data_IF_623466252500
#
_entry.id   IF_623466252500
#
_cell.length_a   1.000
_cell.length_b   1.000
_cell.length_c   1.000
_cell.angle_alpha   90.00
_cell.angle_beta   90.00
_cell.angle_gamma   90.00
#
_symmetry.space_group_name_H-M   'P 1'
#
loop_
_entity.id
_entity.type
_entity.pdbx_description
1 polymer ?
#
# COMPACT_ATOMS: atom_id res chain seq x y z
N UNK A 1 -13.29 -23.61 -5.26
CA UNK A 1 -13.49 -22.00 -5.10
C UNK A 1 -13.56 -20.88 -6.29
N UNK A 2 -13.86 -20.19 -6.41
CA UNK A 2 -13.76 -19.10 -7.37
C UNK A 2 -12.20 -18.24 -6.98
N UNK A 3 -12.20 -18.02 -8.16
CA UNK A 3 -10.94 -16.52 -8.07
C UNK A 3 -11.15 -15.52 -9.43
N UNK A 4 -10.78 -14.64 -9.21
CA UNK A 4 -10.93 -13.28 -10.32
C UNK A 4 -9.48 -13.29 -10.77
N UNK A 5 -9.66 -13.64 -12.29
CA UNK A 5 -8.44 -13.49 -13.32
C UNK A 5 -8.34 -12.23 -13.78
N UNK A 6 -7.04 -11.54 -14.44
CA UNK A 6 -6.78 -10.45 -15.31
C UNK A 6 -6.08 -11.27 -16.39
N UNK A 7 -6.41 -11.44 -17.18
CA UNK A 7 -6.24 -11.66 -18.58
C UNK A 7 -5.62 -10.62 -19.19
N UNK A 8 -5.81 -9.07 -19.04
CA UNK A 8 -5.01 -8.29 -19.82
C UNK A 8 -6.06 -6.97 -19.44
N UNK A 9 -5.73 -5.82 -19.99
CA UNK A 9 -6.43 -4.13 -19.17
C UNK A 9 -7.53 -4.22 -19.50
N UNK A 10 -8.21 -4.20 -18.50
CA UNK A 10 -9.82 -4.58 -18.40
C UNK A 10 -10.94 -5.60 -18.73
N UNK A 11 -9.84 -6.51 -18.72
CA UNK A 11 -10.06 -7.93 -18.95
C UNK A 11 -10.23 -9.01 -17.89
N UNK A 12 -11.09 -9.18 -17.32
CA UNK A 12 -11.42 -9.93 -15.82
C UNK A 12 -12.19 -11.14 -16.47
N UNK A 13 -12.29 -12.45 -15.54
CA UNK A 13 -13.16 -13.15 -15.38
C UNK A 13 -13.28 -13.63 -14.49
N UNK A 14 -14.27 -14.46 -13.54
CA UNK A 14 -14.31 -15.28 -12.77
C UNK A 14 -14.29 -16.70 -13.19
N UNK A 15 -13.27 -17.93 -12.22
CA UNK A 15 -13.00 -19.13 -12.77
C UNK A 15 -13.15 -19.65 -11.72
N UNK A 16 -13.55 -21.19 -11.61
CA UNK A 16 -13.16 -22.26 -10.91
C UNK A 16 -12.04 -22.35 -10.80
N UNK A 17 -11.69 -23.11 -9.90
CA UNK A 17 -10.47 -23.13 -9.80
C UNK A 17 -10.27 -24.52 -7.81
N UNK A 18 -9.07 -25.59 -7.91
CA UNK A 18 -9.13 -26.58 -6.56
C UNK A 18 -9.11 -24.95 -5.72
N UNK A 19 -9.60 -25.84 -4.66
CA UNK A 19 -9.45 -25.33 -2.91
C UNK A 19 -7.42 -24.78 -2.43
N UNK A 20 -6.81 -23.97 -2.06
CA UNK A 20 -5.99 -23.85 -1.75
C UNK A 20 -5.55 -24.71 -0.91
N UNK A 21 -3.98 -25.26 -0.80
CA UNK A 21 -3.80 -27.00 0.01
C UNK A 21 -3.50 -25.91 1.40
N UNK A 22 -3.93 -26.49 2.39
CA UNK A 22 -3.85 -25.84 3.73
C UNK A 22 -2.40 -26.83 4.09
N UNK A 23 -1.37 -25.43 4.54
CA UNK A 23 0.43 -26.38 5.09
C UNK A 23 -0.05 -26.50 6.69
N UNK A 24 0.67 -27.13 7.43
CA UNK A 24 1.31 -27.23 8.74
C UNK A 24 1.18 -25.85 9.33
N UNK A 25 2.45 -25.44 8.78
CA UNK A 25 2.45 -23.57 9.62
C UNK A 25 1.28 -22.50 9.01
N UNK A 26 0.84 -23.24 7.63
CA UNK A 26 -0.27 -22.16 6.84
C UNK A 26 -1.88 -22.02 7.73
N UNK A 27 -2.55 -20.79 7.10
CA UNK A 27 -4.08 -20.49 7.30
C UNK A 27 -4.64 -20.60 5.82
N UNK A 28 -5.60 -21.04 5.79
CA UNK A 28 -6.64 -20.58 4.72
C UNK A 28 -7.54 -19.65 5.37
N UNK A 29 -7.73 -18.51 4.37
CA UNK A 29 -8.32 -17.13 4.68
C UNK A 29 -9.07 -16.91 3.71
N UNK A 30 -10.55 -16.15 4.54
CA UNK A 30 -11.19 -16.00 3.41
C UNK A 30 -11.37 -14.05 3.18
N UNK A 31 -11.18 -13.78 2.20
CA UNK A 31 -11.39 -12.53 2.27
C UNK A 31 -12.53 -11.91 2.14
N UNK A 32 -12.82 -10.74 3.31
CA UNK A 32 -14.08 -9.88 3.85
C UNK A 32 -13.78 -8.56 2.96
N UNK A 33 -12.57 -8.15 2.98
CA UNK A 33 -12.92 -6.77 2.20
C UNK A 33 -11.14 -6.32 1.35
N UNK A 34 -11.21 -6.11 0.32
CA UNK A 34 -10.05 -6.33 -0.72
C UNK A 34 -9.73 -5.16 -1.56
N UNK A 35 -8.68 -4.12 -1.24
CA UNK A 35 -8.60 -2.80 -2.00
C UNK A 35 -7.93 -3.04 -3.33
N UNK A 36 -8.06 -2.09 -3.67
CA UNK A 36 -7.08 -2.03 -5.25
C UNK A 36 -6.32 -1.09 -4.63
N UNK A 37 -4.78 -1.21 -5.13
CA UNK A 37 -3.75 -0.67 -5.53
C UNK A 37 -3.32 0.60 -6.50
N UNK A 38 -2.65 1.65 -6.54
CA UNK A 38 -2.39 2.56 -7.54
C UNK A 38 -1.69 1.77 -8.69
N UNK A 39 -0.69 0.59 -8.21
CA UNK A 39 -0.73 -0.04 -9.57
C UNK A 39 -1.81 -1.15 -10.25
N UNK A 40 -2.55 -1.58 -9.36
CA UNK A 40 -3.99 -2.37 -9.77
C UNK A 40 -4.58 -1.10 -11.20
N UNK A 41 -4.36 -0.33 -10.20
CA UNK A 41 -5.07 0.40 -11.64
C UNK A 41 -4.54 1.09 -12.64
N UNK A 42 -3.22 0.86 -12.42
CA UNK A 42 -2.25 1.31 -13.99
C UNK A 42 -2.25 0.10 -14.50
N UNK A 43 -2.28 -1.40 -13.97
CA UNK A 43 -2.25 -2.52 -14.80
C UNK A 43 -3.82 -2.15 -15.20
N UNK A 44 -4.85 -2.48 -14.90
CA UNK A 44 -6.42 -2.43 -15.31
C UNK A 44 -6.10 -1.29 -16.13
N UNK A 45 -6.12 -0.24 -16.81
CA UNK A 45 -6.08 0.84 -17.47
C UNK A 45 -4.85 0.59 -18.84
N UNK A 46 -3.81 -0.01 -18.83
CA UNK A 46 -2.64 -1.18 -19.57
C UNK A 46 -1.92 0.55 -19.48
N UNK A 47 -1.38 0.79 -18.70
CA UNK A 47 -0.68 2.38 -18.17
C UNK A 47 0.44 1.52 -17.59
N UNK A 48 0.59 0.21 -16.74
CA UNK A 48 1.59 -0.80 -16.32
C UNK A 48 1.64 -1.86 -17.59
N UNK A 49 2.30 -2.23 -18.23
CA UNK A 49 2.66 -3.65 -18.79
C UNK A 49 2.53 -4.61 -17.85
N UNK A 50 2.01 -5.65 -17.46
CA UNK A 50 1.78 -6.99 -16.67
C UNK A 50 0.93 -8.01 -17.32
N UNK A 51 1.75 -8.80 -17.74
CA UNK A 51 0.64 -9.77 -18.91
C UNK A 51 0.28 -10.72 -18.04
N UNK A 52 -1.29 -11.03 -18.33
CA UNK A 52 -1.94 -11.94 -17.80
C UNK A 52 -1.83 -13.36 -18.40
N UNK A 53 -2.39 -14.65 -18.06
CA UNK A 53 -3.39 -14.34 -16.91
C UNK A 53 -2.76 -14.43 -15.92
N UNK A 54 -3.57 -13.82 -14.30
CA UNK A 54 -2.79 -14.27 -13.01
C UNK A 54 -4.24 -13.49 -12.34
N UNK A 55 -4.15 -13.87 -10.71
CA UNK A 55 -5.33 -14.29 -10.15
C UNK A 55 -5.06 -12.98 -9.45
N UNK A 56 -6.27 -11.51 -9.56
CA UNK A 56 -5.97 -10.42 -9.13
C UNK A 56 -6.31 -10.25 -7.62
N UNK A 57 -5.23 -9.34 -6.78
CA UNK A 57 -5.52 -8.20 -5.38
C UNK A 57 -4.97 -9.06 -4.58
N UNK A 58 -4.23 -7.23 -3.81
CA UNK A 58 -2.98 -8.18 -2.50
C UNK A 58 -3.33 -7.13 -1.32
N UNK A 59 -4.24 -6.28 -1.52
CA UNK A 59 -4.33 -5.73 -0.06
C UNK A 59 -5.79 -6.24 0.69
N UNK A 60 -5.51 -6.45 1.40
CA UNK A 60 -6.87 -7.24 1.91
C UNK A 60 -6.78 -8.00 3.68
N UNK A 61 -8.04 -7.47 3.97
CA UNK A 61 -8.48 -8.35 5.10
C UNK A 61 -9.20 -9.38 5.69
N UNK A 62 -9.08 -10.40 6.21
CA UNK A 62 -10.08 -11.64 5.44
C UNK A 62 -10.17 -12.23 7.26
N UNK A 63 -11.13 -13.11 7.13
CA UNK A 63 -11.57 -14.14 8.33
C UNK A 63 -10.77 -15.47 8.20
N UNK A 64 -9.81 -16.03 9.28
CA UNK A 64 -9.87 -17.33 9.43
C UNK A 64 -10.25 -18.11 9.40
N UNK A 65 -10.16 -19.36 8.26
CA UNK A 65 -10.70 -20.31 7.92
C UNK A 65 -10.50 -21.34 9.00
N UNK A 66 -9.74 -21.95 8.28
CA UNK A 66 -8.58 -22.90 9.18
C UNK A 66 -7.40 -22.63 9.17
N UNK A 67 -7.02 -23.64 10.19
CA UNK A 67 -5.30 -23.23 10.37
C UNK A 67 -4.82 -24.69 10.63
N UNK A 68 -3.26 -24.69 9.94
CA UNK A 68 -2.21 -25.85 10.09
C UNK A 68 -1.95 -26.20 11.50
N UNK A 69 -1.64 -27.66 12.00
CA UNK A 69 -1.57 -27.77 13.49
C UNK A 69 -0.08 -27.25 13.74
N UNK A 70 0.89 -26.27 13.46
CA UNK A 70 1.68 -26.16 14.28
C UNK A 70 1.40 -24.54 14.24
N UNK A 71 0.18 -23.93 14.04
CA UNK A 71 -0.32 -22.63 13.61
C UNK A 71 -1.01 -22.17 15.58
N UNK A 72 -0.19 -20.82 16.10
CA UNK A 72 -0.40 -20.94 17.28
C UNK A 72 -1.28 -19.43 17.60
N UNK A 73 -0.76 -18.11 16.35
CA UNK A 73 -1.05 -16.89 16.98
C UNK A 73 -2.58 -16.56 16.50
N UNK A 74 -3.24 -17.37 15.75
CA UNK A 74 -4.59 -17.24 15.31
C UNK A 74 -5.65 -18.55 15.26
N UNK A 75 -6.48 -18.43 15.01
CA UNK A 75 -7.96 -19.95 15.26
C UNK A 75 -9.00 -19.66 13.99
N UNK A 76 -9.87 -20.35 13.33
CA UNK A 76 -10.96 -20.61 13.02
C UNK A 76 -11.91 -18.81 13.55
N UNK A 77 -12.22 -17.92 12.42
CA UNK A 77 -13.34 -16.98 12.80
C UNK A 77 -12.30 -15.58 13.27
N UNK A 78 -10.94 -15.64 13.69
CA UNK A 78 -10.55 -14.93 13.95
C UNK A 78 -10.26 -13.89 12.55
N UNK A 79 -10.33 -12.37 12.91
CA UNK A 79 -10.16 -11.50 11.39
C UNK A 79 -8.80 -10.83 11.47
N UNK A 80 -8.02 -11.08 10.17
CA UNK A 80 -6.78 -10.74 10.33
C UNK A 80 -6.82 -9.50 9.14
N UNK A 81 -5.11 -8.84 9.01
CA UNK A 81 -5.14 -8.36 8.26
C UNK A 81 -3.65 -9.56 7.52
N UNK A 82 -3.62 -9.35 6.62
CA UNK A 82 -2.65 -10.82 5.59
C UNK A 82 -1.93 -9.46 4.55
N UNK A 83 -0.43 -9.16 5.29
CA UNK A 83 0.35 -8.55 4.28
C UNK A 83 0.58 -9.26 2.77
N UNK A 84 0.66 -8.26 2.62
CA UNK A 84 0.85 -8.68 0.90
C UNK A 84 1.84 -9.34 0.41
N UNK A 85 2.94 -9.03 1.26
CA UNK A 85 3.92 -9.71 0.72
C UNK A 85 4.17 -11.51 1.73
N UNK A 86 5.04 -12.45 0.80
CA UNK A 86 5.15 -13.81 1.27
C UNK A 86 6.36 -13.57 2.23
N UNK A 87 6.47 -13.67 3.67
CA UNK A 87 7.50 -14.27 4.39
C UNK A 87 7.27 -14.96 5.67
N UNK A 88 8.43 -15.86 5.78
CA UNK A 88 8.76 -16.46 6.62
C UNK A 88 8.48 -16.54 8.27
N UNK A 89 9.16 -14.93 8.33
CA UNK A 89 9.14 -14.81 9.95
C UNK A 89 10.86 -14.82 10.93
N UNK A 90 11.32 -16.18 9.87
CA UNK A 90 12.47 -16.95 10.46
C UNK A 90 13.73 -16.58 9.94
N UNK A 91 13.81 -15.85 8.78
CA UNK A 91 14.91 -15.95 7.73
C UNK A 91 15.59 -15.03 8.64
N UNK A 92 17.25 -14.40 8.49
CA UNK A 92 17.88 -13.77 8.38
C UNK A 92 17.06 -12.08 7.95
N UNK A 93 16.77 -11.26 7.05
CA UNK A 93 16.30 -10.07 6.88
C UNK A 93 14.48 -10.50 7.41
N UNK A 94 13.90 -11.32 7.36
CA UNK A 94 12.33 -11.47 8.40
C UNK A 94 12.84 -10.68 9.79
N UNK A 95 14.10 -11.25 10.54
CA UNK A 95 14.37 -11.20 12.24
C UNK A 95 14.59 -9.66 12.20
N UNK A 96 15.11 -9.16 11.27
CA UNK A 96 15.67 -7.81 10.84
C UNK A 96 14.33 -6.65 10.71
N UNK A 97 13.51 -7.42 10.50
CA UNK A 97 11.86 -6.70 9.66
C UNK A 97 12.11 -6.29 8.12
N UNK A 98 13.23 -6.87 7.76
CA UNK A 98 12.96 -6.79 6.10
C UNK A 98 12.28 -7.80 5.71
N UNK A 99 11.05 -8.15 6.16
CA UNK A 99 10.06 -9.09 5.38
C UNK A 99 9.93 -9.16 4.19
N UNK A 100 9.79 -7.73 3.41
CA UNK A 100 9.82 -7.59 2.37
C UNK A 100 11.05 -8.37 1.45
N UNK A 101 12.10 -8.57 1.98
CA UNK A 101 13.33 -9.36 1.34
C UNK A 101 13.20 -10.75 1.77
N UNK A 102 12.45 -11.49 2.48
CA UNK A 102 12.25 -13.03 3.27
C UNK A 102 13.41 -13.45 1.77
N UNK A 103 14.48 -14.24 2.50
CA UNK A 103 15.30 -15.06 1.79
C UNK A 103 14.91 -16.56 1.97
N UNK A 104 13.67 -17.00 2.46
CA UNK A 104 13.00 -18.40 1.70
C UNK A 104 12.22 -18.55 1.06
N UNK A 105 12.02 -17.36 0.27
CA UNK A 105 10.97 -17.29 -0.85
C UNK A 105 11.58 -16.04 -2.26
N UNK A 106 11.17 -16.64 -3.07
CA UNK A 106 12.02 -15.71 -4.51
C UNK A 106 11.92 -14.14 -4.41
N UNK A 107 12.84 -13.69 -4.47
CA UNK A 107 12.84 -12.19 -4.00
C UNK A 107 11.21 -11.32 -5.08
N UNK A 108 10.41 -10.52 -4.71
CA UNK A 108 9.09 -10.18 -4.81
C UNK A 108 7.96 -10.92 -4.69
N UNK A 109 8.02 -12.25 -3.71
CA UNK A 109 6.87 -13.23 -3.63
C UNK A 109 6.39 -12.47 -2.84
N UNK A 110 4.53 -12.34 -3.19
CA UNK A 110 3.71 -11.24 -3.28
C UNK A 110 1.98 -12.46 -3.64
N UNK A 111 1.14 -11.69 -2.94
CA UNK A 111 0.14 -12.12 -3.81
C UNK A 111 -0.88 -11.43 -5.30
N UNK A 112 -1.83 -11.44 -5.48
CA UNK A 112 -2.02 -10.21 -6.64
C UNK A 112 -1.30 -9.47 -7.78
N UNK A 113 0.24 -10.09 -7.68
CA UNK A 113 0.89 -9.13 -8.50
C UNK A 113 1.78 -10.14 -10.15
N UNK A 114 1.06 -11.15 -10.28
CA UNK A 114 1.07 -11.82 -11.60
C UNK A 114 2.38 -12.30 -11.59
N UNK A 115 3.41 -11.94 -12.46
CA UNK A 115 4.79 -12.20 -12.87
C UNK A 115 5.65 -11.60 -12.09
N UNK A 116 5.68 -10.33 -11.35
CA UNK A 116 6.31 -9.61 -10.49
C UNK A 116 5.89 -10.28 -8.95
N UNK A 117 5.12 -10.93 -8.47
CA UNK A 117 5.04 -11.76 -7.29
C UNK A 117 4.91 -13.02 -6.76
N UNK A 118 4.74 -13.45 -8.48
CA UNK A 118 4.95 -14.80 -7.97
C UNK A 118 3.52 -15.49 -8.57
N UNK A 119 3.40 -16.38 -9.38
CA UNK A 119 1.57 -16.71 -9.84
C UNK A 119 1.19 -17.84 -8.77
N UNK A 120 2.12 -18.57 -8.11
CA UNK A 120 2.16 -19.82 -7.09
C UNK A 120 1.29 -19.34 -6.10
N UNK A 121 1.17 -18.14 -5.63
CA UNK A 121 0.86 -17.02 -4.11
C UNK A 121 -0.60 -16.96 -4.45
N UNK A 122 -1.20 -17.15 -5.62
CA UNK A 122 -2.63 -16.51 -5.71
C UNK A 122 -3.14 -15.10 -5.63
N UNK A 123 -4.10 -14.62 -5.30
CA UNK A 123 -4.45 -13.36 -5.31
C UNK A 123 -6.19 -13.20 -4.38
N UNK A 124 -6.38 -12.28 -3.30
CA UNK A 124 -6.91 -11.86 -2.68
C UNK A 124 -8.74 -11.91 -3.15
N UNK A 125 -8.73 -11.75 -4.36
CA UNK A 125 -10.22 -11.88 -5.31
C UNK A 125 -10.52 -13.11 -5.40
N UNK A 126 -10.86 -13.69 -4.52
CA UNK A 126 -10.67 -15.17 -4.38
C UNK A 126 -12.04 -15.69 -3.43
N UNK A 127 -12.02 -16.85 -2.64
CA UNK A 127 -13.18 -17.28 -2.11
C UNK A 127 -12.24 -17.79 -0.88
N UNK A 128 -11.46 -18.17 -1.17
CA UNK A 128 -10.04 -18.70 -0.04
C UNK A 128 -8.62 -18.76 -0.79
N UNK A 129 -7.80 -17.96 0.35
CA UNK A 129 -6.75 -17.74 0.43
C UNK A 129 -5.47 -18.68 1.01
N UNK A 130 -4.47 -19.08 0.85
CA UNK A 130 -3.13 -20.14 1.70
C UNK A 130 -2.68 -18.87 2.13
N UNK A 131 -1.92 -18.52 3.44
CA UNK A 131 -1.16 -17.93 3.72
C UNK A 131 -0.38 -19.09 4.48
N UNK A 132 1.15 -19.37 3.87
CA UNK A 132 1.99 -20.56 3.93
C UNK A 132 2.41 -20.13 5.37
N UNK A 133 3.00 -18.92 5.70
CA UNK A 133 3.12 -18.83 7.27
C UNK A 133 2.56 -18.19 8.05
N UNK A 134 1.31 -18.76 8.42
CA UNK A 134 -0.06 -18.07 9.25
C UNK A 134 0.98 -16.92 10.92
N UNK A 135 1.62 -17.78 11.61
CA UNK A 135 2.05 -17.13 12.79
C UNK A 135 3.27 -15.97 12.57
N UNK A 136 3.68 -15.58 11.41
CA UNK A 136 4.56 -15.08 10.95
C UNK A 136 3.74 -13.63 10.16
N UNK A 137 3.17 -14.23 9.61
CA UNK A 137 2.57 -13.01 8.15
C UNK A 137 0.86 -12.43 9.00
N UNK A 138 0.24 -13.07 9.66
CA UNK A 138 -1.02 -12.75 10.10
C UNK A 138 -1.03 -11.53 11.30
N UNK A 139 -1.95 -10.66 11.34
CA UNK A 139 -2.26 -9.83 12.09
C UNK A 139 -3.16 -9.50 12.78
N UNK A 140 -4.04 -9.77 13.49
CA UNK A 140 -5.31 -10.13 14.38
C UNK A 140 -5.51 -8.14 14.17
N UNK A 141 -6.84 -8.19 13.59
CA UNK A 141 -7.47 -7.02 12.99
C UNK A 141 -8.29 -6.46 14.70
N UNK A 142 -7.75 -5.48 15.07
CA UNK A 142 -7.84 -4.55 16.37
C UNK A 142 -9.65 -4.60 16.24
N UNK A 143 -10.36 -5.25 17.57
CA UNK A 143 -11.95 -4.50 17.74
C UNK A 143 -12.24 -3.63 17.71
N UNK A 144 -13.27 -3.16 16.56
CA UNK A 144 -13.69 -1.54 16.43
C UNK A 144 -13.28 -0.66 15.43
N UNK A 145 -12.31 -1.78 14.23
CA UNK A 145 -11.74 -1.46 13.66
C UNK A 145 -12.36 -2.13 12.15
N UNK A 146 -13.28 -1.37 11.55
CA UNK A 146 -13.74 -1.53 9.91
C UNK A 146 -13.23 -2.23 9.19
N UNK A 147 -13.38 -3.54 8.84
CA UNK A 147 -12.16 -4.20 7.62
C UNK A 147 -12.97 -3.57 6.03
N UNK A 148 -13.81 -3.04 5.65
CA UNK A 148 -14.00 -2.27 4.67
C UNK A 148 -13.15 -0.56 4.32
N UNK A 149 -12.84 -0.20 5.91
CA UNK A 149 -11.88 1.12 5.90
C UNK A 149 -10.48 0.98 6.25
N UNK A 150 -10.02 -0.17 6.75
CA UNK A 150 -9.05 -0.39 6.97
C UNK A 150 -8.29 -1.87 5.39
N UNK A 151 -8.75 -1.91 4.47
CA UNK A 151 -8.20 -2.90 3.90
C UNK A 151 -6.95 -2.77 3.11
N UNK A 152 -6.77 -1.51 3.51
CA UNK A 152 -5.13 -1.03 2.86
C UNK A 152 -4.24 -1.37 3.90
N UNK A 153 -4.66 -1.92 4.43
CA UNK A 153 -2.93 -2.39 6.12
C UNK A 153 -2.31 -3.45 5.23
N UNK A 154 -2.95 -3.87 4.41
CA UNK A 154 -2.14 -4.98 3.66
C UNK A 154 -0.80 -4.52 2.91
N UNK A 155 -0.66 -3.41 2.63
CA UNK A 155 0.30 -2.69 1.50
C UNK A 155 0.35 -1.05 1.85
N UNK A 156 -0.49 -0.66 1.06
CA UNK A 156 -0.94 1.07 1.11
C UNK A 156 -0.95 1.99 2.35
N UNK A 157 -1.06 1.18 3.30
CA UNK A 157 -0.92 1.90 4.70
C UNK A 157 0.71 1.72 4.80
N UNK A 158 0.66 0.72 4.95
CA UNK A 158 2.40 1.12 5.43
C UNK A 158 2.96 1.15 4.92
N UNK A 159 3.35 1.26 3.25
CA UNK A 159 4.21 2.27 2.60
C UNK A 159 3.98 3.52 2.61
N UNK A 160 2.50 4.17 3.17
CA UNK A 160 2.42 5.56 3.23
C UNK A 160 3.33 6.13 4.83
N UNK A 161 2.94 4.93 5.67
CA UNK A 161 3.41 4.88 6.96
C UNK A 161 4.97 5.25 7.15
N UNK A 162 6.07 4.52 6.47
CA UNK A 162 7.54 4.34 6.09
C UNK A 162 7.99 5.84 5.20
N UNK A 163 7.38 6.45 5.26
CA UNK A 163 7.28 7.96 4.74
C UNK A 163 7.26 9.00 5.24
N UNK A 164 6.09 8.78 6.05
CA UNK A 164 6.53 10.09 7.12
C UNK A 164 6.71 9.74 8.62
N UNK A 165 6.28 8.62 9.21
CA UNK A 165 6.23 8.01 10.77
C UNK A 165 7.58 7.80 11.25
N UNK A 166 8.95 7.49 10.60
CA UNK A 166 10.35 7.51 11.46
C UNK A 166 10.47 8.69 10.97
N UNK A 167 10.15 9.68 9.97
CA UNK A 167 10.65 10.92 9.99
C UNK A 167 9.94 11.70 11.01
N UNK A 168 9.28 12.11 11.31
CA UNK A 168 8.33 12.22 12.05
C UNK A 168 8.71 12.08 13.58
N UNK A 169 9.35 11.04 13.68
CA UNK A 169 9.52 10.39 15.25
C UNK A 169 11.11 10.75 15.33
N UNK A 170 11.78 11.19 14.12
CA UNK A 170 13.15 11.96 14.37
C UNK A 170 12.88 13.54 14.51
N UNK A 171 11.95 14.16 13.87
CA UNK A 171 11.68 15.53 14.39
C UNK A 171 10.08 15.67 14.50
N UNK A 172 9.84 15.63 15.58
CA UNK A 172 8.41 16.14 15.87
C UNK A 172 8.07 17.48 15.46
N UNK A 173 6.64 17.32 15.23
CA UNK A 173 6.13 18.63 14.47
C UNK A 173 6.69 19.31 13.58
N UNK A 174 7.61 18.39 12.42
CA UNK A 174 7.77 19.09 11.24
C UNK A 174 7.10 19.49 10.25
N UNK A 175 7.03 20.53 9.40
CA UNK A 175 6.24 20.45 8.23
C UNK A 175 6.49 19.58 7.66
N UNK A 176 5.81 18.60 6.46
CA UNK A 176 5.68 17.79 5.30
C UNK A 176 5.18 18.19 4.39
N UNK A 177 5.52 18.36 3.39
CA UNK A 177 5.18 18.45 1.57
C UNK A 177 4.86 16.84 1.49
N UNK A 178 3.77 16.73 0.48
CA UNK A 178 3.36 15.94 -0.32
C UNK A 178 3.37 15.86 -1.62
N UNK A 179 3.96 15.30 -2.74
CA UNK A 179 3.80 15.39 -3.91
C UNK A 179 3.17 14.29 -4.79
N UNK A 180 1.97 15.11 -5.29
CA UNK A 180 0.85 13.39 -5.68
C UNK A 180 1.09 14.07 -7.27
N UNK A 181 0.39 12.90 -7.83
CA UNK A 181 0.35 13.33 -9.43
C UNK A 181 -0.50 12.01 -10.22
N UNK A 182 -0.70 12.47 -11.38
CA UNK A 182 -1.18 11.06 -12.10
C UNK A 182 -0.72 9.44 -12.59
N UNK A 183 0.47 9.42 -12.63
CA UNK A 183 1.36 8.30 -12.86
C UNK A 183 1.83 7.63 -11.35
N UNK A 184 2.08 8.04 -10.37
CA UNK A 184 2.40 7.30 -9.27
C UNK A 184 1.43 6.90 -8.51
N UNK A 185 2.17 6.79 -7.04
CA UNK A 185 1.19 6.21 -5.98
C UNK A 185 0.09 7.68 -4.59
N UNK A 186 -0.69 8.02 -5.63
CA UNK A 186 -1.15 8.93 -4.93
C UNK A 186 -2.41 8.52 -3.84
N UNK A 187 -2.48 7.59 -3.90
CA UNK A 187 -3.59 7.05 -2.62
C UNK A 187 -2.63 6.83 -1.17
N UNK A 188 -1.69 6.28 -1.83
CA UNK A 188 -0.55 6.21 -0.73
C UNK A 188 0.13 7.38 -0.09
N UNK A 189 0.14 8.64 -1.40
CA UNK A 189 0.46 10.06 -0.97
C UNK A 189 -0.22 10.44 0.08
N UNK A 190 -1.90 10.47 -0.31
CA UNK A 190 -2.99 10.66 0.66
C UNK A 190 -3.05 9.96 1.99
N UNK A 191 -2.81 8.86 2.52
CA UNK A 191 -2.59 8.04 3.44
C UNK A 191 -1.34 8.59 3.94
N UNK A 192 -0.30 9.02 3.50
CA UNK A 192 0.82 9.63 4.12
C UNK A 192 0.90 11.23 4.73
N UNK A 193 -0.09 11.87 3.89
CA UNK A 193 -0.68 13.21 4.41
C UNK A 193 -1.69 12.92 5.48
N UNK A 194 -2.22 12.65 5.89
CA UNK A 194 -3.22 11.45 6.47
C UNK A 194 -2.54 11.43 7.66
N UNK A 195 -2.08 10.36 8.11
CA UNK A 195 -1.01 9.84 8.59
C UNK A 195 -0.62 10.75 9.79
N UNK A 196 0.33 11.68 8.53
CA UNK A 196 0.98 13.30 8.80
C UNK A 196 0.54 14.19 9.81
N UNK A 197 -0.73 14.31 9.60
CA UNK A 197 -1.77 14.97 10.81
C UNK A 197 -1.85 14.46 11.68
N UNK A 198 -2.14 13.20 11.91
CA UNK A 198 -2.43 12.46 13.13
C UNK A 198 -1.04 12.08 14.39
N UNK A 199 -0.23 12.26 13.41
CA UNK A 199 1.20 12.20 14.02
C UNK A 199 1.76 13.36 14.83
N UNK A 200 1.35 14.46 14.11
CA UNK A 200 1.47 15.89 14.81
C UNK A 200 2.34 16.65 14.08
N UNK A 201 2.66 16.32 12.93
CA UNK A 201 3.06 17.19 11.95
C UNK A 201 3.15 18.62 12.01
N UNK A 202 3.89 19.72 12.09
CA UNK A 202 3.15 21.71 12.69
C UNK A 202 2.19 21.65 11.17
N UNK A 203 2.74 21.62 9.82
CA UNK A 203 1.85 21.27 8.95
C UNK A 203 2.16 20.64 7.66
N UNK A 204 0.59 20.11 6.85
CA UNK A 204 0.92 18.87 6.25
C UNK A 204 0.19 19.85 4.54
N UNK A 205 1.10 19.63 3.84
CA UNK A 205 0.31 20.43 2.38
C UNK A 205 1.16 18.67 1.11
N UNK A 206 -0.34 18.91 0.24
CA UNK A 206 -0.42 18.42 -0.37
C UNK A 206 -0.56 18.64 -1.96
N UNK A 207 0.56 18.58 -2.80
CA UNK A 207 0.49 19.12 -4.14
C UNK A 207 -0.24 18.34 -5.05
N UNK A 208 -1.46 18.40 -5.76
CA UNK A 208 -1.52 17.88 -6.64
C UNK A 208 -2.54 18.74 -7.66
N UNK A 209 -2.22 17.99 -9.21
CA UNK A 209 -3.25 18.79 -10.15
C UNK A 209 -5.06 18.41 -9.95
N UNK A 210 -4.81 16.91 -9.63
CA UNK A 210 -6.32 16.52 -9.70
C UNK A 210 -7.02 17.51 -8.30
N UNK A 211 -8.49 18.08 -8.82
CA UNK A 211 -9.17 18.59 -7.55
C UNK A 211 -9.98 17.45 -6.39
N UNK A 212 -10.21 16.42 -7.28
CA UNK A 212 -10.85 15.50 -6.63
C UNK A 212 -9.82 14.92 -5.91
N UNK A 213 -8.61 14.40 -5.85
CA UNK A 213 -7.22 14.08 -4.75
C UNK A 213 -7.11 15.63 -3.94
N UNK A 214 -7.21 16.29 -4.39
CA UNK A 214 -6.96 17.44 -3.31
C UNK A 214 -7.99 17.72 -2.72
N UNK A 215 -9.59 17.52 -2.91
CA UNK A 215 -10.55 17.60 -2.23
C UNK A 215 -10.71 16.65 -1.07
N UNK A 216 -9.70 15.03 -1.25
CA UNK A 216 -9.42 13.95 -0.22
C UNK A 216 -8.22 14.64 0.48
N UNK A 217 -7.24 15.34 0.38
CA UNK A 217 -6.34 15.53 1.05
C UNK A 217 -6.76 16.69 2.35
N UNK A 218 -7.74 17.27 1.67
CA UNK A 218 -8.50 18.65 2.82
C UNK A 218 -9.53 17.88 3.68
N UNK A 219 -9.93 16.48 3.09
CA UNK A 219 -10.83 15.78 4.27
C UNK A 219 -9.82 14.67 5.34
N UNK A 220 -9.01 14.85 4.57
CA UNK A 220 -7.58 13.85 5.33
C UNK A 220 -6.88 15.01 6.77
N UNK A 221 -7.60 16.12 6.33
CA UNK A 221 -6.57 17.77 7.27
C UNK A 221 -5.48 18.01 6.72
N UNK A 222 -5.09 17.91 5.48
CA UNK A 222 -3.76 18.46 4.72
C UNK A 222 -3.84 19.70 4.13
N UNK A 223 -3.68 20.50 3.93
CA UNK A 223 -3.29 21.94 2.77
C UNK A 223 -3.59 21.65 1.81
N UNK A 224 -4.26 21.22 1.20
CA UNK A 224 -4.06 21.48 -1.11
C UNK A 224 -3.58 22.53 -1.14
N UNK A 225 -2.79 22.21 -2.06
CA UNK A 225 -1.72 23.19 -3.13
C UNK A 225 -2.16 22.71 -4.60
N UNK A 226 -3.26 23.42 -5.38
CA UNK A 226 -3.63 23.47 -6.46
C UNK A 226 -2.16 23.17 -7.68
N UNK A 227 -2.44 23.02 -9.19
CA UNK A 227 -1.60 22.87 -10.29
C UNK A 227 -0.57 21.76 -10.48
N UNK A 228 0.18 21.58 -11.68
CA UNK A 228 1.46 21.16 -11.72
C UNK A 228 2.13 21.41 -10.70
N UNK A 229 3.38 20.40 -10.56
CA UNK A 229 4.20 20.64 -8.85
C UNK A 229 5.28 21.74 -9.53
N UNK A 230 5.12 22.75 -8.59
CA UNK A 230 6.62 24.13 -9.17
C UNK A 230 7.59 23.43 -8.83
N UNK A 231 8.33 24.02 -9.05
CA UNK A 231 10.24 23.27 -9.13
C UNK A 231 10.97 23.32 -7.82
N UNK A 232 10.02 24.19 -6.95
CA UNK A 232 9.86 24.22 -5.56
C UNK A 232 9.08 25.02 -4.81
N UNK A 233 8.04 24.06 -3.99
CA UNK A 233 6.85 23.95 -3.47
C UNK A 233 7.26 24.84 -1.69
N UNK A 234 8.57 24.98 -1.20
CA UNK A 234 8.73 25.77 0.16
C UNK A 234 10.16 24.98 0.39
N UNK A 235 9.88 25.17 2.30
CA UNK A 235 11.21 24.10 2.52
C UNK A 235 10.46 23.52 3.70
N UNK A 236 10.81 22.04 4.12
CA UNK A 236 9.98 21.04 4.12
C UNK A 236 11.32 20.32 4.84
N UNK A 237 10.90 19.53 6.08
CA UNK A 237 11.98 18.96 6.90
C UNK A 237 11.43 17.24 6.56
N UNK A 238 10.43 17.23 5.80
CA UNK A 238 9.79 15.72 5.70
C UNK A 238 9.45 16.16 4.29
N UNK A 239 9.68 15.40 3.40
CA UNK A 239 9.16 15.85 1.67
C UNK A 239 8.97 14.03 1.50
N UNK A 240 7.54 13.93 0.73
CA UNK A 240 7.47 12.24 0.00
C UNK A 240 7.05 12.84 -1.09
N UNK A 241 7.61 11.99 -2.65
CA UNK A 241 7.16 12.02 -3.50
C UNK A 241 6.22 10.69 -3.84
N UNK A 242 5.04 11.01 -4.28
CA UNK A 242 3.76 10.08 -4.70
C UNK A 242 3.60 10.30 -6.41
N UNK A 243 4.30 11.06 -7.12
CA UNK A 243 3.95 11.54 -8.22
C UNK A 243 3.85 11.08 -9.48
N UNK A 244 5.19 10.04 -9.39
CA UNK A 244 5.31 8.87 -10.51
C UNK A 244 6.18 9.70 -11.66
N UNK A 245 5.60 11.10 -11.42
CA UNK A 245 6.77 12.21 -12.64
C UNK A 245 7.86 13.04 -12.15
N UNK A 246 9.04 12.83 -13.20
CA UNK A 246 10.44 13.34 -13.03
C UNK A 246 10.12 14.76 -12.36
N UNK A 247 9.31 15.30 -12.52
CA UNK A 247 8.99 17.34 -12.00
C UNK A 247 8.46 17.04 -10.43
N UNK A 248 7.42 16.11 -10.36
CA UNK A 248 7.23 16.22 -9.04
C UNK A 248 8.15 15.50 -8.22
N UNK A 249 9.22 14.38 -8.37
CA UNK A 249 10.20 14.21 -7.80
C UNK A 249 11.00 15.21 -7.16
N UNK A 250 11.82 15.96 -8.98
CA UNK A 250 12.21 17.15 -8.51
C UNK A 250 12.13 18.12 -7.79
N UNK A 251 10.28 18.34 -7.66
CA UNK A 251 9.54 19.29 -6.50
C UNK A 251 10.03 19.27 -5.22
N UNK A 252 9.98 17.73 -5.01
CA UNK A 252 10.25 17.18 -3.90
C UNK A 252 11.22 17.22 -2.94
N UNK A 253 12.02 16.92 -4.13
CA UNK A 253 13.82 16.92 -3.71
C UNK A 253 14.42 18.70 -3.49
N UNK A 254 13.89 19.46 -4.59
CA UNK A 254 14.25 20.70 -3.75
C UNK A 254 13.31 21.56 -2.86
N UNK A 255 12.59 21.30 -2.48
CA UNK A 255 11.75 21.29 -1.25
C UNK A 255 12.11 20.85 -0.28
N UNK A 256 12.83 19.48 -0.13
CA UNK A 256 13.53 19.28 1.04
C UNK A 256 14.40 19.92 1.79
N UNK A 257 14.03 20.56 3.35
CA UNK A 257 15.03 21.43 3.88
C UNK A 257 16.62 20.87 3.75
N UNK A 258 17.29 21.73 4.46
CA UNK A 258 18.72 21.22 4.80
C UNK A 258 18.57 19.94 6.11
N UNK A 259 19.42 19.27 5.38
CA UNK A 259 19.48 18.13 6.45
C UNK A 259 18.32 17.06 6.51
N UNK A 260 16.54 17.70 5.76
CA UNK A 260 15.49 16.88 5.89
C UNK A 260 15.75 15.60 4.85
N UNK A 261 14.67 15.02 5.13
CA UNK A 261 14.20 13.20 4.43
C UNK A 261 13.72 13.82 3.12
N UNK A 262 13.59 13.41 1.75
CA UNK A 262 12.56 13.00 0.92
C UNK A 262 11.95 11.43 0.51
N UNK A 263 11.58 11.05 0.61
CA UNK A 263 10.87 9.54 0.79
C UNK A 263 10.03 9.34 -0.50
N UNK A 264 10.16 8.82 -1.44
CA UNK A 264 9.41 8.41 -2.94
C UNK A 264 9.02 6.92 -2.47
N UNK A 265 7.42 6.99 -2.93
CA UNK A 265 6.60 5.92 -2.85
C UNK A 265 6.49 5.43 -4.12
N UNK A 266 6.82 6.39 -5.09
CA UNK A 266 6.06 6.08 -6.58
C UNK A 266 7.29 5.09 -7.78
N UNK A 267 7.22 4.57 -8.28
CA UNK A 267 7.14 3.30 -9.29
C UNK A 267 8.14 4.06 -10.45
N UNK A 268 9.06 5.03 -10.90
CA UNK A 268 9.48 4.96 -12.06
C UNK A 268 10.69 3.91 -12.80
N UNK A 269 9.59 3.55 -14.15
CA UNK A 269 10.08 1.97 -14.99
C UNK A 269 11.53 2.74 -16.02
N UNK A 270 11.91 3.76 -16.06
CA UNK A 270 12.98 4.40 -16.38
C UNK A 270 13.81 5.36 -15.51
N UNK A 271 14.70 5.52 -15.83
CA UNK A 271 15.88 6.27 -15.19
C UNK A 271 15.87 7.55 -15.15
N UNK A 272 15.81 8.25 -14.00
CA UNK A 272 15.40 9.46 -13.55
C UNK A 272 16.62 10.28 -13.37
N UNK A 273 16.46 11.70 -13.97
CA UNK A 273 17.74 12.53 -13.25
C UNK A 273 17.95 13.36 -11.83
N UNK A 274 18.53 13.41 -11.27
CA UNK A 274 18.36 13.87 -10.02
C UNK A 274 19.07 15.28 -9.42
N UNK A 275 18.95 16.03 -8.84
CA UNK A 275 19.54 17.28 -8.43
C UNK A 275 20.64 17.13 -7.86
N UNK A 276 21.37 16.19 -7.54
CA UNK A 276 22.20 15.96 -7.24
C UNK A 276 23.15 16.83 -5.97
N UNK A 277 23.74 17.98 -6.80
CA UNK A 277 24.35 19.23 -6.55
C UNK A 277 23.59 20.07 -5.68
N UNK A 278 22.18 19.75 -5.89
CA UNK A 278 21.42 20.69 -4.64
C UNK A 278 21.22 20.10 -3.18
N UNK A 279 21.09 18.38 -3.69
CA UNK A 279 20.86 17.57 -2.62
C UNK A 279 22.15 17.31 -1.88
N UNK A 280 23.53 17.05 -2.61
CA UNK A 280 24.51 17.41 -1.06
C UNK A 280 25.12 18.83 -1.33
N UNK A 281 24.52 20.33 -1.32
CA UNK A 281 24.54 21.21 -0.63
C UNK A 281 23.88 21.68 0.72
N UNK A 282 22.91 21.07 0.28
CA UNK A 282 21.86 20.67 1.81
C UNK A 282 22.37 19.40 2.52
N UNK A 283 22.62 18.79 2.39
CA UNK A 283 22.73 17.33 3.07
C UNK A 283 21.28 16.34 3.16
N UNK A 284 20.94 16.38 2.24
CA UNK A 284 19.14 15.76 1.82
C UNK A 284 19.64 14.39 2.36
N UNK A 285 18.87 13.76 2.73
CA UNK A 285 18.17 12.12 2.60
C UNK A 285 17.45 11.74 1.84
N UNK A 286 17.71 11.15 0.27
CA UNK A 286 16.62 10.70 -0.27
C UNK A 286 16.42 8.78 0.14
N UNK A 287 15.18 8.26 0.22
CA UNK A 287 14.41 7.42 0.51
C UNK A 287 14.59 6.44 -0.68
N UNK A 288 14.17 5.52 -1.37
CA UNK A 288 13.02 4.81 -2.30
C UNK A 288 13.28 3.44 -1.83
N UNK A 289 12.24 2.83 -2.56
CA UNK A 289 12.02 1.24 -1.85
C UNK A 289 10.69 0.74 -1.63
N UNK A 290 10.82 -0.86 -1.75
CA UNK A 290 9.48 -1.15 -0.97
C UNK A 290 9.06 -1.19 0.32
N UNK A 291 7.69 -0.72 1.16
CA UNK A 291 7.60 -1.33 2.14
C UNK A 291 7.87 -2.82 2.85
N UNK A 292 8.54 -2.93 3.63
CA UNK A 292 7.96 -4.31 4.70
C UNK A 292 6.61 -4.17 5.37
N UNK A 293 5.78 -4.62 4.85
CA UNK A 293 4.77 -4.52 5.43
C UNK A 293 4.16 -4.94 6.72
N UNK A 294 4.26 -6.73 6.69
CA UNK A 294 4.47 -7.59 7.44
C UNK A 294 5.02 -6.14 9.43
N UNK A 295 6.19 -5.90 8.98
CA UNK A 295 7.43 -5.09 10.21
C UNK A 295 6.97 -4.37 10.82
N UNK A 296 5.85 -3.33 9.89
CA UNK A 296 5.73 -2.21 10.36
C UNK A 296 3.74 -1.75 10.73
N UNK A 297 3.28 -2.83 10.40
CA UNK A 297 1.81 -2.95 10.34
C UNK A 297 1.39 -2.61 12.30
N UNK A 298 2.55 -3.00 13.37
CA UNK A 298 2.51 -2.48 14.44
C UNK A 298 1.76 -0.84 14.68
N UNK A 299 2.75 -0.18 14.15
CA UNK A 299 2.88 1.05 13.90
C UNK A 299 1.54 1.70 12.80
N UNK A 300 1.01 1.00 11.98
CA UNK A 300 0.36 1.31 11.32
C UNK A 300 -1.24 1.54 12.25
N UNK A 301 -1.20 0.35 12.82
CA UNK A 301 -2.44 -0.17 13.77
C UNK A 301 -2.40 0.91 15.11
N UNK A 302 -1.46 1.83 15.29
CA UNK A 302 -1.52 2.50 16.24
C UNK A 302 -1.73 3.92 16.27
N UNK A 303 -1.58 4.58 14.43
CA UNK A 303 -1.79 5.69 13.80
C UNK A 303 -3.26 5.52 13.74
N UNK A 304 -4.02 3.98 13.36
CA UNK A 304 -5.17 4.29 13.08
C UNK A 304 -6.27 4.44 14.57
N UNK A 305 -5.44 3.16 15.51
CA UNK A 305 -6.00 3.99 16.58
C UNK A 305 -5.99 4.98 17.34
N UNK A 306 -5.25 5.81 16.88
CA UNK A 306 -5.17 7.60 17.29
C UNK A 306 -6.02 8.21 16.75
N UNK A 307 -6.73 7.53 15.71
CA UNK A 307 -7.76 8.49 14.55
C UNK A 307 -7.98 9.08 13.14
N UNK A 308 -7.05 8.30 12.56
CA UNK A 308 -6.78 8.36 11.08
C UNK A 308 -8.26 7.19 10.69
N UNK A 309 -8.94 8.19 10.08
CA UNK A 309 -9.78 7.41 9.07
C UNK A 309 -9.09 7.31 7.71
N UNK A 310 -8.84 6.01 6.90
CA UNK A 310 -8.24 5.69 5.32
C UNK A 310 -9.57 5.99 4.83
N UNK A 311 -10.84 5.26 5.09
CA UNK A 311 -11.94 5.24 4.20
C UNK A 311 -12.19 6.73 3.33
N UNK A 312 -11.63 7.88 4.12
CA UNK A 312 -11.34 9.25 3.62
C UNK A 312 -10.83 9.38 2.25
N UNK A 313 -9.88 7.95 1.68
CA UNK A 313 -9.54 7.90 0.55
C UNK A 313 -10.18 6.99 -0.37
N UNK A 314 -10.74 6.25 0.25
CA UNK A 314 -11.82 5.47 -1.20
C UNK A 314 -12.66 5.84 -1.40
N UNK A 315 -12.70 5.67 -3.04
CA UNK A 315 -13.86 6.30 -4.01
C UNK A 315 -14.75 5.68 -4.34
N UNK A 316 -14.69 4.21 -4.18
CA UNK A 316 -15.89 3.05 -4.42
C UNK A 316 -15.55 2.37 -3.34
N UNK A 317 -16.70 1.46 -3.16
CA UNK A 317 -16.57 0.07 -2.52
C UNK A 317 -17.89 -0.34 -3.58
N UNK A 318 -17.84 -1.46 -3.37
CA UNK A 318 -18.56 -2.40 -4.64
C UNK A 318 -18.47 -4.09 -3.75
N UNK A 319 -19.69 -4.70 -4.11
CA UNK A 319 -19.65 -6.34 -3.90
C UNK A 319 -18.68 -7.24 -4.42
N UNK A 320 -18.08 -8.02 -3.94
CA UNK A 320 -17.18 -8.84 -4.16
C UNK A 320 -17.51 -9.72 -5.22
N UNK A 321 -18.91 -9.95 -5.59
CA UNK A 321 -19.37 -10.47 -6.63
C UNK A 321 -19.40 -9.37 -8.21
N UNK A 322 -19.48 -8.29 -7.82
CA UNK A 322 -19.32 -7.45 -8.68
C UNK A 322 -18.29 -6.75 -9.08
N UNK A 323 -17.03 -7.57 -8.41
CA UNK A 323 -15.69 -7.30 -8.57
C UNK A 323 -15.13 -6.83 -9.89
N UNK A 324 -15.82 -7.87 -11.54
CA UNK A 324 -15.58 -7.82 -12.82
C UNK A 324 -15.68 -6.63 -12.98
N UNK A 325 -16.76 -6.21 -13.20
CA UNK A 325 -17.70 -4.75 -13.73
C UNK A 325 -16.74 -3.52 -13.05
N UNK A 326 -16.47 -3.72 -11.63
CA UNK A 326 -16.44 -2.34 -10.39
C UNK A 326 -14.68 -2.24 -11.08
N UNK A 327 -14.06 -2.88 -11.56
CA UNK A 327 -12.36 -3.06 -11.67
C UNK A 327 -12.59 -2.90 -13.35
N UNK A 328 -13.43 -3.18 -13.98
CA UNK A 328 -13.54 -2.74 -15.79
C UNK A 328 -13.28 -1.03 -16.38
N UNK A 329 -13.88 -0.47 -15.13
CA UNK A 329 -13.48 1.11 -15.26
C UNK A 329 -12.94 1.37 -14.14
N UNK A 330 -12.13 1.46 -13.50
CA UNK A 330 -11.54 1.74 -12.06
C UNK A 330 -11.30 3.45 -11.81
N UNK A 331 -12.39 4.00 -11.07
CA UNK A 331 -12.51 5.08 -10.85
C UNK A 331 -11.73 5.95 -9.86
N UNK A 332 -10.60 4.84 -9.27
CA UNK A 332 -9.88 5.42 -7.71
C UNK A 332 -9.83 4.55 -7.12
N UNK A 333 -9.72 4.47 -5.76
CA UNK A 333 -9.19 3.63 -4.80
C UNK A 333 -10.35 2.83 -4.36
N UNK A 334 -10.64 1.68 -4.81
CA UNK A 334 -11.61 0.77 -4.43
C UNK A 334 -11.80 -0.38 -3.74
N UNK A 335 -12.35 -0.51 -2.86
CA UNK A 335 -12.84 -1.74 -1.72
C UNK A 335 -13.95 -2.83 -2.00
N UNK A 336 -13.42 -3.70 -2.64
CA UNK A 336 -14.59 -5.00 -2.75
C UNK A 336 -14.95 -5.50 -1.15
N UNK A 337 -15.71 -5.45 -0.98
CA UNK A 337 -16.57 -6.38 0.20
C UNK A 337 -17.31 -7.50 -0.06
N UNK A 338 -17.22 -8.67 0.99
CA UNK A 338 -18.70 -9.89 1.11
C UNK A 338 -19.37 -9.15 2.60
N UNK A 339 -19.08 -8.09 3.38
CA UNK A 339 -19.74 -7.13 4.25
C UNK A 339 -20.43 -5.99 3.77
#
# INVERSE_FOLDING_TARGET
MRRLLLDGPATLHWEDAPDPVLETEGALVRPLAVATCDLDVAVLTGRYPLPGPYPLGHEGVAEVVEVGASVRSVRPGDVVIVPFQISCGECAPCRQGRTGNCAAHPMMSTYGLGQLGGLGWGGFLADLVAVPHADAMLVALPAGLDPVAVASASDNLPDAWRTVGPQLAATPGADVLVVGGDHGSWSIGLYAAGMAVVLGAGRVVYSDPDPGRRAMAEAVGATPQPGPPPRKAGSFPVTVDASGDPDGLRCALHSTAPDGTCTSSALYPTDVALPLLAMYSRGLTFRTGRVHARAVLPAVLDVLGSGFDPSLVTATVASFDDAADALAAPLGKTVLTRV
#
